data_IF_454339338659
#
_entry.id   IF_454339338659
#
_cell.length_a   1.000
_cell.length_b   1.000
_cell.length_c   1.000
_cell.angle_alpha   90.00
_cell.angle_beta   90.00
_cell.angle_gamma   90.00
#
_symmetry.space_group_name_H-M   'P 1'
#
loop_
_entity.id
_entity.type
_entity.pdbx_description
1 polymer ?
#
# COMPACT_ATOMS: atom_id res chain seq x y z
N UNK A 1 11.25 3.08 -14.68
CA UNK A 1 10.67 1.83 -15.20
C UNK A 1 10.09 0.82 -14.14
N UNK A 2 10.71 -0.36 -13.90
CA UNK A 2 9.95 -1.62 -13.45
C UNK A 2 10.03 -2.29 -11.98
N UNK A 3 11.08 -1.79 -11.49
CA UNK A 3 11.46 -0.95 -10.32
C UNK A 3 10.49 0.11 -9.68
N UNK A 4 9.95 0.95 -10.57
CA UNK A 4 9.18 2.20 -10.43
C UNK A 4 7.65 1.94 -10.39
N UNK A 5 7.44 0.86 -11.08
CA UNK A 5 6.35 -0.09 -11.24
C UNK A 5 6.11 -1.41 -10.63
N UNK A 6 7.30 -2.07 -10.51
CA UNK A 6 7.78 -2.86 -9.37
C UNK A 6 7.48 -1.70 -8.38
N UNK A 7 7.82 -0.43 -8.45
CA UNK A 7 7.96 0.29 -7.16
C UNK A 7 6.96 0.21 -5.99
N UNK A 8 5.92 0.42 -6.78
CA UNK A 8 4.58 0.73 -7.05
C UNK A 8 4.01 -0.66 -7.22
N UNK A 9 4.67 -1.68 -7.75
CA UNK A 9 4.37 -3.00 -7.13
C UNK A 9 4.81 -3.53 -5.84
N UNK A 10 5.74 -2.86 -5.29
CA UNK A 10 6.19 -3.02 -3.82
C UNK A 10 5.10 -2.66 -2.77
N UNK A 11 4.66 -1.59 -3.34
CA UNK A 11 4.23 -0.33 -2.84
C UNK A 11 2.95 0.09 -2.80
N UNK A 12 2.55 -0.10 -4.01
CA UNK A 12 1.19 0.00 -4.25
C UNK A 12 0.43 -1.37 -3.75
N UNK A 13 1.12 -2.47 -3.60
CA UNK A 13 0.95 -3.33 -2.38
C UNK A 13 1.16 -2.95 -0.96
N UNK A 14 2.07 -2.05 -1.01
CA UNK A 14 2.38 -1.13 0.14
C UNK A 14 1.38 -0.02 0.54
N UNK A 15 0.38 -0.09 -0.29
CA UNK A 15 -0.66 0.85 -0.55
C UNK A 15 -1.93 0.30 0.06
N UNK A 16 -2.34 -0.66 -0.65
CA UNK A 16 -2.98 -1.83 -0.12
C UNK A 16 -2.63 -2.32 1.30
N UNK A 17 -1.44 -1.86 1.67
CA UNK A 17 -0.94 -1.68 3.05
C UNK A 17 -1.08 -0.40 3.90
N UNK A 18 -1.05 0.81 3.37
CA UNK A 18 -1.85 1.95 3.89
C UNK A 18 -3.33 1.60 4.31
N UNK A 19 -4.09 1.17 3.29
CA UNK A 19 -5.54 1.40 3.19
C UNK A 19 -6.27 0.44 4.15
N UNK A 20 -6.00 -0.85 3.95
CA UNK A 20 -6.25 -1.94 4.86
C UNK A 20 -5.78 -1.76 6.35
N UNK A 21 -4.56 -1.26 6.59
CA UNK A 21 -4.06 -1.11 7.99
C UNK A 21 -4.58 0.12 8.83
N UNK A 22 -5.18 1.01 8.13
CA UNK A 22 -5.86 2.30 8.61
C UNK A 22 -7.34 2.49 8.88
N UNK A 23 -7.90 1.64 8.16
CA UNK A 23 -9.18 0.99 8.27
C UNK A 23 -9.72 0.60 9.58
N UNK A 24 -8.88 -0.25 9.95
CA UNK A 24 -8.33 -0.58 11.24
C UNK A 24 -7.97 0.45 12.26
N UNK A 25 -7.43 1.52 11.84
CA UNK A 25 -7.30 2.72 12.74
C UNK A 25 -8.38 3.79 12.67
N UNK A 26 -9.31 3.42 11.85
CA UNK A 26 -10.54 4.24 11.61
C UNK A 26 -11.73 3.76 12.51
N UNK A 27 -12.12 2.49 12.31
CA UNK A 27 -12.96 1.65 13.22
C UNK A 27 -12.52 1.63 14.70
N UNK A 28 -11.20 1.54 14.90
CA UNK A 28 -10.61 1.96 16.22
C UNK A 28 -10.45 3.52 16.33
N UNK A 29 -10.00 4.12 15.27
#
# INVERSE_FOLDING_TARGET
GPTARIFASILAPGVAAAQALREIERLAX
#
